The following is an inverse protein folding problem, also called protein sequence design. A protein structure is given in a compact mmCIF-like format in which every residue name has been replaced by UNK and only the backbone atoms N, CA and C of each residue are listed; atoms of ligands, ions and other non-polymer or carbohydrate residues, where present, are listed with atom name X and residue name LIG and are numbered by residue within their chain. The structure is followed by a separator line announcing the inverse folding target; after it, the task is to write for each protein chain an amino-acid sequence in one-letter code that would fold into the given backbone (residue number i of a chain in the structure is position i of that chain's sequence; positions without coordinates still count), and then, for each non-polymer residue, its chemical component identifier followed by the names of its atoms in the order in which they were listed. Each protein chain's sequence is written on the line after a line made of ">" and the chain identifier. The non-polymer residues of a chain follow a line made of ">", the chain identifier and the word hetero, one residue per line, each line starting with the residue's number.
data_IF_479061603592
#
_entry.id   IF_479061603592
#
_cell.length_a   1.000
_cell.length_b   1.000
_cell.length_c   1.000
_cell.angle_alpha   90.00
_cell.angle_beta   90.00
_cell.angle_gamma   90.00
#
_symmetry.space_group_name_H-M   'P 1'
#
loop_
_entity.id
_entity.type
_entity.pdbx_description
1 polymer ?
#
# COMPACT_ATOMS: atom_id res chain seq x y z
N UNK A 1 4.65 -31.91 -17.35
CA UNK A 1 5.58 -30.39 -17.74
C UNK A 1 6.28 -30.39 -19.24
N UNK A 2 5.50 -30.01 -20.24
CA UNK A 2 5.99 -30.27 -21.45
C UNK A 2 6.97 -28.88 -21.69
N UNK A 3 7.92 -29.03 -22.29
CA UNK A 3 8.85 -27.38 -22.51
C UNK A 3 8.24 -26.91 -23.48
N UNK A 4 8.45 -25.27 -23.67
CA UNK A 4 8.33 -24.57 -24.72
C UNK A 4 8.81 -24.59 -26.10
N UNK A 5 9.73 -25.31 -25.79
CA UNK A 5 10.61 -26.14 -27.11
C UNK A 5 10.07 -27.04 -28.12
N UNK A 6 8.86 -28.05 -27.06
CA UNK A 6 7.81 -28.96 -27.76
C UNK A 6 6.93 -28.26 -28.57
N UNK A 7 6.61 -27.08 -28.21
CA UNK A 7 5.52 -26.71 -28.37
C UNK A 7 5.58 -25.91 -29.80
N UNK A 8 7.36 -25.22 -29.89
CA UNK A 8 7.62 -25.07 -31.33
C UNK A 8 7.85 -25.87 -32.41
N UNK A 9 8.11 -27.00 -31.73
CA UNK A 9 8.83 -28.17 -33.02
C UNK A 9 6.96 -28.61 -33.78
N UNK A 10 6.31 -28.15 -33.32
CA UNK A 10 4.46 -28.82 -33.61
C UNK A 10 3.82 -27.76 -33.90
N UNK A 11 4.46 -26.84 -34.17
CA UNK A 11 3.91 -25.59 -35.28
C UNK A 11 4.35 -25.51 -36.94
N UNK A 12 5.43 -26.65 -37.31
CA UNK A 12 5.51 -27.33 -38.59
C UNK A 12 6.68 -25.98 -39.11
N UNK A 13 6.97 -25.29 -38.26
CA UNK A 13 8.31 -24.35 -38.60
C UNK A 13 9.95 -24.54 -38.72
N UNK A 14 10.22 -25.92 -38.80
CA UNK A 14 11.48 -26.17 -38.81
C UNK A 14 11.85 -27.05 -39.76
N UNK A 15 12.48 -26.86 -40.87
CA UNK A 15 12.83 -27.83 -41.89
C UNK A 15 13.82 -28.90 -41.07
N UNK A 16 13.71 -30.17 -41.68
CA UNK A 16 14.77 -30.92 -41.14
C UNK A 16 16.19 -31.01 -41.89
N UNK A 17 17.01 -30.95 -40.98
CA UNK A 17 18.21 -31.08 -41.42
C UNK A 17 19.16 -31.96 -42.40
N UNK A 18 19.23 -31.47 -43.37
CA UNK A 18 19.81 -32.55 -44.32
C UNK A 18 21.75 -32.50 -44.07
N UNK A 19 22.21 -33.69 -43.88
CA UNK A 19 23.45 -33.64 -43.41
C UNK A 19 23.86 -33.96 -45.28
N UNK A 20 25.00 -33.22 -45.76
CA UNK A 20 25.20 -33.23 -46.70
C UNK A 20 26.94 -32.86 -46.78
N UNK A 21 27.88 -33.32 -46.77
CA UNK A 21 29.10 -32.84 -47.28
C UNK A 21 29.89 -31.55 -47.94
N UNK A 22 30.35 -30.84 -47.47
CA UNK A 22 31.46 -30.52 -48.39
C UNK A 22 32.38 -29.30 -47.96
N UNK A 23 34.08 -29.83 -47.06
CA UNK A 23 34.80 -28.90 -45.95
C UNK A 23 35.61 -27.82 -47.23
N UNK A 24 35.49 -26.84 -47.22
CA UNK A 24 36.32 -26.16 -47.62
C UNK A 24 36.92 -25.06 -46.89
N UNK A 25 38.39 -24.83 -46.28
CA UNK A 25 38.49 -23.83 -45.39
C UNK A 25 39.25 -22.47 -46.48
N UNK A 26 38.34 -21.47 -46.18
CA UNK A 26 38.13 -19.99 -46.63
C UNK A 26 38.28 -19.08 -45.80
N UNK A 27 39.45 -18.96 -45.46
CA UNK A 27 40.30 -17.25 -45.38
C UNK A 27 39.23 -17.23 -43.86
N UNK A 28 39.94 -16.66 -43.18
CA UNK A 28 39.16 -16.00 -41.80
C UNK A 28 39.86 -14.13 -42.14
N UNK A 29 38.95 -13.76 -42.13
CA UNK A 29 39.45 -12.18 -42.60
C UNK A 29 40.16 -11.41 -41.55
N UNK A 30 40.70 -11.22 -41.63
CA UNK A 30 42.28 -10.47 -40.94
C UNK A 30 41.03 -9.44 -39.72
N UNK A 31 41.57 -9.73 -38.60
CA UNK A 31 41.30 -8.65 -37.53
C UNK A 31 41.41 -6.62 -37.74
N UNK A 32 39.70 -6.51 -38.68
CA UNK A 32 39.60 -5.05 -38.49
C UNK A 32 39.59 -4.46 -37.05
N UNK A 33 41.04 -3.61 -37.18
CA UNK A 33 41.40 -2.00 -36.27
C UNK A 33 40.09 -2.31 -34.81
N UNK A 34 40.53 -2.33 -33.80
CA UNK A 34 39.88 -1.97 -32.75
C UNK A 34 39.62 0.08 -32.66
N UNK A 35 39.04 0.23 -33.03
CA UNK A 35 37.92 1.33 -33.34
C UNK A 35 38.06 1.05 -31.75
N UNK A 36 38.73 1.63 -30.76
CA UNK A 36 38.45 2.52 -29.64
C UNK A 36 36.87 3.34 -29.72
N UNK A 37 35.79 2.68 -29.53
CA UNK A 37 34.13 3.48 -29.45
C UNK A 37 34.61 4.61 -28.48
N UNK A 38 35.32 5.62 -29.37
CA UNK A 38 35.35 7.03 -29.18
C UNK A 38 33.46 7.22 -28.66
N UNK A 39 32.96 6.63 -27.36
CA UNK A 39 31.73 7.02 -27.18
C UNK A 39 31.35 8.92 -27.62
N UNK A 40 30.60 9.18 -28.12
CA UNK A 40 30.16 10.45 -28.73
C UNK A 40 30.39 11.20 -27.48
N UNK A 41 30.10 12.21 -27.43
CA UNK A 41 29.22 12.89 -25.97
C UNK A 41 28.03 12.64 -26.30
N UNK A 42 27.39 12.74 -27.74
CA UNK A 42 26.03 12.75 -28.12
C UNK A 42 25.72 11.78 -27.58
N UNK A 43 26.11 10.40 -27.66
CA UNK A 43 25.90 9.21 -26.93
C UNK A 43 25.53 9.20 -25.21
N UNK A 44 26.51 9.88 -25.20
CA UNK A 44 26.94 9.86 -23.24
C UNK A 44 25.91 10.67 -22.77
N UNK A 45 25.39 12.04 -23.58
CA UNK A 45 24.02 12.74 -22.95
C UNK A 45 23.11 12.20 -23.41
N UNK A 46 22.67 11.19 -24.50
CA UNK A 46 21.42 10.71 -24.63
C UNK A 46 21.54 9.33 -23.79
N UNK A 47 22.39 8.08 -23.17
CA UNK A 47 22.64 7.87 -22.13
C UNK A 47 21.75 8.59 -20.59
N UNK A 48 22.53 9.84 -20.15
CA UNK A 48 22.42 10.75 -18.97
C UNK A 48 20.66 10.90 -19.50
N UNK A 49 20.14 11.19 -20.66
CA UNK A 49 18.90 11.97 -20.60
C UNK A 49 17.85 10.24 -20.47
N UNK A 50 18.12 9.06 -20.95
CA UNK A 50 17.53 7.87 -21.05
C UNK A 50 17.16 7.72 -19.00
N UNK A 51 18.43 7.39 -18.32
CA UNK A 51 18.64 7.80 -16.72
C UNK A 51 17.87 8.51 -16.73
N UNK A 52 17.80 9.70 -16.77
CA UNK A 52 17.03 10.54 -15.74
C UNK A 52 15.66 10.50 -16.17
N UNK A 53 14.71 9.69 -17.16
CA UNK A 53 13.89 9.79 -18.04
C UNK A 53 13.51 8.48 -16.83
N UNK A 54 14.34 7.83 -16.87
CA UNK A 54 13.83 5.94 -16.27
C UNK A 54 13.62 6.71 -14.76
N UNK A 55 14.33 7.33 -14.03
CA UNK A 55 14.51 7.60 -12.65
C UNK A 55 12.84 8.44 -12.27
N UNK A 56 12.88 9.26 -13.37
CA UNK A 56 11.14 10.19 -13.37
C UNK A 56 10.36 9.41 -13.61
N UNK A 57 10.15 8.31 -14.34
CA UNK A 57 9.15 7.11 -14.53
C UNK A 57 8.99 6.09 -13.49
N UNK A 58 9.76 5.77 -12.57
CA UNK A 58 10.08 4.74 -11.67
C UNK A 58 9.40 5.86 -10.36
N UNK A 59 9.52 6.77 -9.97
CA UNK A 59 9.18 7.82 -9.37
C UNK A 59 7.89 7.88 -9.28
N UNK A 60 7.28 7.72 -9.91
CA UNK A 60 6.00 8.03 -10.60
C UNK A 60 5.17 7.08 -10.58
N UNK A 61 5.36 5.79 -11.16
CA UNK A 61 5.20 4.39 -10.69
C UNK A 61 4.84 3.99 -9.46
N UNK A 62 6.10 4.15 -8.78
CA UNK A 62 6.18 4.65 -7.32
C UNK A 62 5.06 5.00 -6.61
N UNK A 63 4.87 6.36 -6.80
CA UNK A 63 3.49 6.66 -6.26
C UNK A 63 2.01 6.49 -6.43
N UNK A 64 2.35 6.13 -7.81
CA UNK A 64 0.79 5.37 -8.36
C UNK A 64 0.22 4.07 -7.65
N UNK A 65 1.51 3.14 -7.70
CA UNK A 65 1.60 1.85 -6.35
C UNK A 65 1.26 2.08 -5.16
N UNK A 66 1.58 3.62 -4.34
CA UNK A 66 1.21 3.65 -3.52
C UNK A 66 -0.14 4.08 -2.98
N UNK A 67 -0.45 4.94 -4.28
CA UNK A 67 -2.07 5.33 -4.38
C UNK A 67 -3.06 3.83 -4.40
N UNK A 68 -2.81 3.28 -5.12
CA UNK A 68 -3.28 1.95 -5.39
C UNK A 68 -3.53 0.65 -4.25
N UNK A 69 -2.48 0.99 -3.55
CA UNK A 69 -2.40 0.00 -2.27
C UNK A 69 -3.25 0.94 -1.23
N UNK A 70 -3.45 2.27 -1.24
CA UNK A 70 -4.16 3.06 -0.45
C UNK A 70 -5.61 2.42 -0.76
N UNK A 71 -5.74 3.01 -1.65
CA UNK A 71 -7.47 2.36 -2.70
C UNK A 71 -7.83 0.93 -2.05
N UNK A 72 -6.98 0.23 -2.76
CA UNK A 72 -7.29 -1.27 -2.12
C UNK A 72 -7.15 -1.66 -0.26
N UNK A 73 -6.71 -0.89 0.22
CA UNK A 73 -6.93 -0.91 1.54
C UNK A 73 -8.57 -0.65 2.35
N UNK A 74 -8.41 0.96 1.45
CA UNK A 74 -9.63 1.44 1.71
C UNK A 74 -11.17 0.45 1.33
N UNK A 75 -10.69 0.11 -0.10
CA UNK A 75 -12.01 -0.60 -0.38
C UNK A 75 -12.09 -1.90 0.59
N UNK A 76 -11.28 -2.60 1.11
CA UNK A 76 -11.11 -3.77 1.77
C UNK A 76 -12.02 -3.38 3.10
N UNK A 77 -11.89 -1.91 3.48
CA UNK A 77 -12.35 -1.67 4.77
C UNK A 77 -13.91 -1.56 4.92
N UNK A 78 -14.14 -0.57 3.74
CA UNK A 78 -15.56 -0.42 3.27
C UNK A 78 -16.04 -2.17 3.03
N UNK A 79 -16.11 -2.58 2.50
CA UNK A 79 -16.36 -4.28 2.25
C UNK A 79 -16.89 -4.60 3.60
N UNK A 80 -15.57 -4.90 4.52
CA UNK A 80 -15.67 -5.94 6.05
C UNK A 80 -16.89 -4.64 6.80
N UNK A 81 -16.78 -3.21 6.14
CA UNK A 81 -17.58 -2.47 6.98
C UNK A 81 -19.55 -2.88 7.05
N UNK A 82 -19.56 -2.86 4.98
CA UNK A 82 -21.02 -3.06 4.63
C UNK A 82 -21.39 -4.63 5.24
N UNK A 83 -20.11 -5.65 5.67
CA UNK A 83 -21.00 -7.20 6.07
C UNK A 83 -21.29 -6.69 7.33
N UNK A 84 -21.01 -6.25 8.08
CA UNK A 84 -20.78 -6.54 9.48
C UNK A 84 -21.68 -5.02 10.25
N UNK A 85 -21.70 -3.81 9.25
CA UNK A 85 -22.79 -2.82 9.74
C UNK A 85 -23.96 -2.83 10.57
N UNK A 86 -24.10 -2.44 11.40
CA UNK A 86 -25.92 -2.55 11.97
C UNK A 86 -26.64 -1.14 11.72
N UNK A 87 -27.86 -1.59 11.34
CA UNK A 87 -29.32 -0.80 10.78
C UNK A 87 -29.19 -0.23 12.08
N UNK A 88 -29.87 1.28 11.28
CA UNK A 88 -30.28 2.39 12.28
C UNK A 88 -30.89 2.70 12.31
N UNK A 89 -32.25 2.33 11.77
CA UNK A 89 -33.18 2.71 11.70
C UNK A 89 -34.44 3.38 12.66
N UNK A 90 -34.25 2.40 14.11
CA UNK A 90 -34.77 3.15 15.21
C UNK A 90 -33.25 4.06 15.72
N UNK A 91 -32.88 4.89 15.10
CA UNK A 91 -31.79 5.51 15.97
C UNK A 91 -32.13 6.78 16.47
N UNK A 92 -32.76 7.22 17.73
CA UNK A 92 -32.71 8.35 18.29
C UNK A 92 -31.75 8.88 19.40
N UNK A 93 -30.82 8.07 20.08
CA UNK A 93 -30.30 8.71 20.82
C UNK A 93 -28.65 9.16 19.95
N UNK A 94 -28.56 10.44 20.51
CA UNK A 94 -27.10 10.53 19.86
C UNK A 94 -26.22 9.92 21.02
N UNK A 95 -25.09 9.42 20.40
CA UNK A 95 -23.52 8.80 20.85
C UNK A 95 -22.67 10.04 20.43
N UNK A 96 -21.70 10.62 21.84
CA UNK A 96 -20.98 11.47 21.29
C UNK A 96 -19.41 10.60 21.15
N UNK A 97 -18.62 11.04 20.65
CA UNK A 97 -16.89 10.26 20.76
C UNK A 97 -16.01 10.83 20.21
N UNK A 98 -14.92 11.05 20.34
CA UNK A 98 -13.91 12.09 19.87
C UNK A 98 -13.11 11.27 18.44
N UNK A 99 -12.42 11.97 17.93
CA UNK A 99 -12.05 11.95 16.66
C UNK A 99 -11.24 12.75 15.76
N UNK A 100 -9.84 12.83 16.07
CA UNK A 100 -9.25 13.64 15.51
C UNK A 100 -9.16 15.34 16.21
N UNK A 101 -9.40 14.90 17.56
CA UNK A 101 -9.33 15.90 18.69
C UNK A 101 -10.55 16.61 18.67
N UNK A 102 -11.63 15.81 18.02
CA UNK A 102 -12.78 16.80 17.66
C UNK A 102 -13.71 15.97 18.21
N UNK A 103 -15.10 16.31 18.77
CA UNK A 103 -16.12 15.41 19.54
C UNK A 103 -17.22 15.42 18.37
N UNK A 104 -17.57 14.26 17.72
CA UNK A 104 -18.12 14.02 16.59
C UNK A 104 -19.18 13.20 17.45
N UNK A 105 -20.99 13.68 16.69
CA UNK A 105 -21.81 12.54 17.19
C UNK A 105 -22.49 11.68 15.92
N UNK A 106 -22.52 10.39 16.33
CA UNK A 106 -23.44 9.34 16.06
C UNK A 106 -24.88 8.97 16.79
N UNK A 107 -25.54 8.89 15.13
CA UNK A 107 -27.31 8.73 16.21
C UNK A 107 -27.30 7.36 16.12
N UNK A 108 -27.75 6.74 17.08
CA UNK A 108 -27.75 5.10 17.40
C UNK A 108 -29.11 4.64 18.17
N UNK A 109 -29.29 3.10 17.73
CA UNK A 109 -30.48 2.59 19.13
C UNK A 109 -30.27 2.76 20.57
N UNK A 110 -30.57 2.88 21.94
CA UNK A 110 -30.54 2.39 22.88
C UNK A 110 -30.13 1.24 23.27
N UNK A 111 -30.28 0.12 22.47
CA UNK A 111 -29.33 -1.12 22.41
C UNK A 111 -27.61 -0.65 21.71
N UNK A 112 -27.40 0.03 20.98
CA UNK A 112 -26.10 -0.01 20.11
C UNK A 112 -25.69 1.03 21.01
N UNK A 113 -26.33 2.15 22.06
CA UNK A 113 -25.72 2.60 22.67
C UNK A 113 -24.72 2.18 24.08
N UNK A 114 -25.92 1.18 24.57
CA UNK A 114 -25.63 0.03 25.32
C UNK A 114 -24.19 -0.68 25.13
N UNK A 115 -23.98 -1.03 23.64
CA UNK A 115 -22.83 -2.00 23.71
C UNK A 115 -21.99 -1.35 22.99
N UNK A 116 -22.24 -0.43 22.47
CA UNK A 116 -21.32 1.19 22.56
C UNK A 116 -20.19 1.23 23.87
N UNK A 117 -21.14 1.57 24.85
CA UNK A 117 -20.50 1.73 26.33
C UNK A 117 -20.19 0.38 26.89
N UNK A 118 -20.54 -0.69 26.69
CA UNK A 118 -19.81 -1.91 26.99
C UNK A 118 -18.68 -2.36 26.14
N UNK A 119 -18.33 -2.16 25.14
CA UNK A 119 -17.33 -2.55 24.36
C UNK A 119 -17.05 -3.71 23.40
N UNK A 120 -18.72 -4.00 23.18
CA UNK A 120 -19.16 -4.88 22.65
C UNK A 120 -19.58 -4.80 20.83
N UNK A 121 -19.37 -2.89 20.79
CA UNK A 121 -20.07 -2.78 19.80
C UNK A 121 -18.92 -1.66 19.55
N UNK A 122 -18.38 -0.99 18.17
CA UNK A 122 -17.40 -0.19 18.02
C UNK A 122 -17.93 1.09 16.93
N UNK A 123 -17.24 2.26 16.46
CA UNK A 123 -17.54 2.95 15.63
C UNK A 123 -16.27 3.00 15.21
N UNK A 124 -16.28 3.11 13.87
CA UNK A 124 -15.40 2.95 13.10
C UNK A 124 -15.72 3.87 11.53
N UNK A 125 -14.37 5.07 10.80
CA UNK A 125 -14.82 5.86 10.03
C UNK A 125 -14.07 4.91 8.37
N UNK A 126 -15.27 5.35 7.49
CA UNK A 126 -15.05 4.78 6.61
C UNK A 126 -14.62 5.80 5.52
N UNK A 127 -13.87 5.74 4.32
CA UNK A 127 -12.94 6.92 3.14
C UNK A 127 -14.07 7.78 3.34
N UNK A 128 -15.62 8.13 3.03
CA UNK A 128 -16.17 9.19 3.21
C UNK A 128 -16.71 10.16 4.17
N UNK A 129 -15.75 9.81 4.87
CA UNK A 129 -16.00 10.38 6.61
C UNK A 129 -17.15 10.16 7.28
N UNK A 130 -18.09 8.94 6.67
CA UNK A 130 -18.78 7.78 7.06
C UNK A 130 -18.28 7.58 8.63
N UNK A 131 -20.02 7.75 9.39
CA UNK A 131 -19.54 6.70 10.83
C UNK A 131 -20.12 6.25 10.84
N UNK A 132 -20.09 4.79 11.25
CA UNK A 132 -20.67 3.56 11.04
C UNK A 132 -20.64 2.61 12.18
N UNK A 133 -21.70 1.56 12.57
CA UNK A 133 -21.33 0.96 14.19
C UNK A 133 -21.15 -0.30 14.11
N UNK A 134 -20.15 -1.11 13.81
CA UNK A 134 -20.35 -2.61 13.99
C UNK A 134 -19.58 -3.39 14.97
N UNK A 135 -19.85 -4.25 15.46
CA UNK A 135 -19.78 -5.39 16.26
C UNK A 135 -18.07 -5.53 16.59
N UNK A 136 -17.44 -5.97 17.55
CA UNK A 136 -16.39 -5.48 18.33
C UNK A 136 -15.24 -6.49 17.55
N UNK A 137 -15.85 -7.78 16.96
CA UNK A 137 -15.44 -8.65 16.43
C UNK A 137 -14.40 -7.90 14.87
N UNK A 138 -15.62 -7.51 13.98
CA UNK A 138 -15.47 -6.63 13.19
C UNK A 138 -14.55 -5.59 13.20
N UNK A 139 -14.22 -4.72 13.97
CA UNK A 139 -13.49 -3.50 14.77
C UNK A 139 -12.24 -4.23 15.06
N UNK A 140 -11.69 -5.77 15.32
CA UNK A 140 -10.87 -6.43 16.20
C UNK A 140 -9.89 -6.60 14.21
N UNK A 141 -10.58 -7.18 13.59
CA UNK A 141 -10.51 -7.52 11.86
C UNK A 141 -9.96 -6.08 11.16
N UNK A 142 -10.78 -4.79 11.61
CA UNK A 142 -10.27 -4.02 10.67
C UNK A 142 -9.09 -3.37 11.36
N UNK A 143 -8.75 -3.11 12.89
CA UNK A 143 -7.53 -2.86 13.21
C UNK A 143 -6.68 -3.72 13.16
N UNK A 144 -6.68 -4.80 12.83
CA UNK A 144 -5.26 -5.66 12.12
C UNK A 144 -4.80 -4.81 10.62
N UNK A 145 -5.82 -4.50 9.64
CA UNK A 145 -5.56 -3.96 8.83
C UNK A 145 -5.24 -2.39 8.26
N UNK A 146 -6.07 -1.65 9.03
CA UNK A 146 -6.33 -0.05 9.23
C UNK A 146 -6.54 0.48 10.14
N UNK A 147 -5.68 0.53 11.14
CA UNK A 147 -5.72 0.77 12.46
C UNK A 147 -6.89 1.93 12.58
N UNK A 148 -6.39 2.74 11.57
CA UNK A 148 -7.10 4.58 11.78
C UNK A 148 -8.52 4.66 11.51
N UNK A 149 -9.22 2.79 10.69
CA UNK A 149 -10.50 3.19 10.99
C UNK A 149 -10.98 3.14 12.08
N UNK A 150 -10.82 2.41 12.97
CA UNK A 150 -11.09 2.24 14.39
C UNK A 150 -11.16 3.66 15.08
N UNK A 151 -12.76 4.10 15.41
CA UNK A 151 -12.36 5.38 16.16
C UNK A 151 -12.90 5.56 17.65
N UNK A 152 -13.65 4.33 17.47
CA UNK A 152 -13.98 4.72 19.13
C UNK A 152 -14.21 2.73 19.29
N UNK A 153 -13.55 2.22 20.58
CA UNK A 153 -13.55 1.20 20.61
C UNK A 153 -13.16 1.59 22.09
N UNK A 154 -14.48 0.82 22.82
CA UNK A 154 -14.73 0.83 24.63
C UNK A 154 -13.47 0.07 24.91
N UNK A 155 -12.33 -0.35 25.75
CA UNK A 155 -11.44 -0.82 26.25
C UNK A 155 -12.36 -1.35 27.46
N UNK A 156 -12.37 -2.64 27.57
CA UNK A 156 -12.39 -3.03 29.09
C UNK A 156 -11.30 -2.90 29.67
N UNK A 157 -11.21 -1.66 30.58
CA UNK A 157 -10.00 -1.31 31.38
C UNK A 157 -8.20 -1.75 31.22
N UNK A 158 -7.85 -1.56 29.92
CA UNK A 158 -6.83 -1.63 29.64
C UNK A 158 -6.21 -0.63 28.71
N UNK A 159 -5.13 0.54 30.26
CA UNK A 159 -4.83 1.53 29.80
C UNK A 159 -3.43 1.63 29.01
N UNK A 160 -3.69 1.05 28.08
CA UNK A 160 -2.76 1.07 26.41
C UNK A 160 -3.27 0.69 25.04
N UNK A 161 -3.24 2.38 24.87
CA UNK A 161 -2.93 2.88 23.51
C UNK A 161 -2.90 4.16 23.09
N UNK A 162 -2.43 4.88 24.07
CA UNK A 162 -2.04 6.64 23.78
C UNK A 162 -0.58 6.78 24.27
N UNK A 163 0.31 5.37 23.64
CA UNK A 163 2.05 5.62 23.73
C UNK A 163 2.46 5.65 21.88
N UNK A 164 1.51 5.73 20.95
CA UNK A 164 2.09 5.50 19.76
C UNK A 164 1.80 6.97 19.06
N UNK A 165 1.98 7.95 19.53
CA UNK A 165 2.97 9.23 18.88
C UNK A 165 4.19 9.82 19.22
N UNK A 166 4.86 9.14 18.99
CA UNK A 166 5.97 9.59 19.45
C UNK A 166 7.36 8.89 19.25
N UNK A 167 7.84 8.94 18.17
CA UNK A 167 8.95 8.68 17.40
C UNK A 167 8.99 9.07 15.97
N UNK A 168 9.54 9.66 15.29
CA UNK A 168 10.37 10.68 15.75
C UNK A 168 10.20 12.60 16.22
N UNK A 169 10.90 12.64 17.03
CA UNK A 169 11.36 14.12 17.17
C UNK A 169 12.73 14.29 16.99
N UNK A 170 13.06 15.17 16.09
CA UNK A 170 14.48 15.27 16.00
C UNK A 170 14.96 16.22 16.78
N UNK A 171 14.42 17.00 17.76
CA UNK A 171 14.90 17.50 18.51
C UNK A 171 14.91 17.45 20.13
N UNK A 172 14.87 16.10 20.00
CA UNK A 172 15.26 15.24 21.42
C UNK A 172 16.64 15.35 22.19
N UNK A 173 17.64 16.02 21.19
CA UNK A 173 19.30 16.53 21.90
C UNK A 173 19.07 17.95 22.45
N UNK A 174 17.93 18.95 22.49
CA UNK A 174 18.04 20.22 22.63
C UNK A 174 17.72 20.43 24.22
N UNK A 175 18.63 19.84 25.54
CA UNK A 175 18.12 19.81 26.69
C UNK A 175 17.76 21.26 27.23
N UNK A 176 16.54 21.36 27.44
CA UNK A 176 15.75 22.55 28.21
C UNK A 176 16.48 22.75 29.39
N UNK A 177 17.29 23.76 29.52
CA UNK A 177 18.16 24.42 30.76
C UNK A 177 16.73 24.33 31.88
N UNK A 178 16.81 24.00 33.08
CA UNK A 178 15.46 24.44 34.40
C UNK A 178 15.64 25.30 35.13
N UNK A 179 15.73 26.36 34.57
CA UNK A 179 15.14 28.01 35.36
C UNK A 179 14.41 28.43 34.87
N UNK A 180 13.44 28.19 34.58
CA UNK A 180 12.21 29.40 34.05
C UNK A 180 10.72 29.18 35.16
N UNK A 181 11.34 29.58 36.29
CA UNK A 181 10.17 29.99 37.12
C UNK A 181 9.15 31.32 36.88
N UNK A 182 8.21 31.33 36.67
CA UNK A 182 7.17 31.97 36.45
C UNK A 182 6.08 32.00 37.73
#
# INVERSE_FOLDING_TARGET
>A
MSTLQDQLKQMGLVKPKVKGQNRKPKKQPKAAKKDRVKVSEETLRAQQAMIKKAKRDRVLNEQREAERKQKEIDAQVLQLVNHAKLDRENAEDSFNFTHKKKVKSIVVTPEQRRGLSKGTLAVVVTAGQRFEVVPKTAAQKLNERHSAAVVFLSKETTKESDKTKGQEDPYAAYEVPDDLVW
#
